data_IF_208970503871
#
_entry.id   IF_208970503871
#
_cell.length_a   1.000
_cell.length_b   1.000
_cell.length_c   1.000
_cell.angle_alpha   90.00
_cell.angle_beta   90.00
_cell.angle_gamma   90.00
#
_symmetry.space_group_name_H-M   'P 1'
#
loop_
_entity.id
_entity.type
_entity.pdbx_description
1 polymer ?
#
# COMPACT_ATOMS: atom_id res chain seq x y z
N UNK A 1 -53.30 -34.48 -52.91
CA UNK A 1 -53.43 -34.22 -54.20
C UNK A 1 -54.48 -33.99 -54.52
N UNK A 2 -55.03 -32.55 -54.71
CA UNK A 2 -56.92 -32.50 -54.78
C UNK A 2 -56.94 -32.64 -56.26
N UNK A 3 -57.57 -33.20 -56.78
CA UNK A 3 -57.99 -33.31 -58.08
C UNK A 3 -58.99 -31.83 -59.13
N UNK A 4 -58.52 -31.32 -59.59
CA UNK A 4 -59.11 -30.37 -60.60
C UNK A 4 -59.59 -30.52 -61.22
N UNK A 5 -60.99 -31.04 -61.59
CA UNK A 5 -61.76 -30.91 -62.89
C UNK A 5 -63.05 -32.17 -62.14
N UNK A 6 -63.99 -32.77 -63.37
CA UNK A 6 -64.92 -33.70 -63.24
C UNK A 6 -64.05 -35.42 -63.04
N UNK A 7 -64.41 -35.84 -62.37
CA UNK A 7 -64.74 -37.62 -62.30
C UNK A 7 -63.82 -38.25 -63.72
N UNK A 8 -64.71 -37.71 -64.90
CA UNK A 8 -64.45 -38.00 -66.38
C UNK A 8 -63.47 -37.06 -66.46
N UNK A 9 -62.69 -36.47 -66.31
CA UNK A 9 -61.58 -35.61 -67.17
C UNK A 9 -61.14 -34.84 -66.40
N UNK A 10 -60.47 -35.37 -66.07
CA UNK A 10 -59.19 -34.83 -64.85
C UNK A 10 -58.38 -33.64 -65.84
N UNK A 11 -58.64 -32.31 -65.95
CA UNK A 11 -57.82 -30.78 -66.28
C UNK A 11 -56.40 -30.70 -65.02
N UNK A 12 -56.23 -31.41 -64.41
CA UNK A 12 -55.11 -31.71 -63.63
C UNK A 12 -55.23 -32.00 -61.81
N UNK A 13 -53.95 -31.89 -61.21
CA UNK A 13 -53.72 -32.31 -60.10
C UNK A 13 -52.82 -31.03 -59.06
N UNK A 14 -53.36 -30.77 -58.18
CA UNK A 14 -52.99 -29.71 -57.27
C UNK A 14 -52.59 -29.94 -55.96
N UNK A 15 -51.26 -30.13 -56.02
CA UNK A 15 -50.49 -30.56 -54.76
C UNK A 15 -50.35 -29.46 -53.64
N UNK A 16 -50.96 -29.40 -52.74
CA UNK A 16 -51.04 -28.59 -51.37
C UNK A 16 -50.22 -29.36 -50.71
N UNK A 17 -49.06 -29.01 -50.93
CA UNK A 17 -47.68 -29.12 -49.74
C UNK A 17 -47.72 -27.99 -49.03
N UNK A 18 -48.25 -28.87 -47.51
CA UNK A 18 -48.94 -28.01 -46.25
C UNK A 18 -46.84 -27.86 -46.04
N UNK A 19 -46.61 -26.88 -45.88
CA UNK A 19 -45.57 -26.54 -44.84
C UNK A 19 -45.67 -26.21 -43.25
N UNK A 20 -45.18 -27.24 -42.84
CA UNK A 20 -45.51 -26.98 -41.42
C UNK A 20 -44.99 -25.40 -40.64
N UNK A 21 -45.45 -24.66 -39.33
CA UNK A 21 -44.69 -23.73 -39.16
C UNK A 21 -43.32 -23.91 -38.79
N UNK A 22 -43.38 -25.07 -38.74
CA UNK A 22 -41.10 -25.21 -38.64
C UNK A 22 -40.55 -26.09 -39.59
N UNK A 23 -41.36 -26.11 -40.62
CA UNK A 23 -40.41 -26.43 -41.75
C UNK A 23 -39.09 -25.33 -41.96
N UNK A 24 -38.36 -25.65 -41.39
CA UNK A 24 -37.10 -24.64 -42.42
C UNK A 24 -36.65 -25.05 -43.38
N UNK A 25 -36.98 -23.91 -44.75
CA UNK A 25 -36.22 -24.12 -45.81
C UNK A 25 -34.61 -23.19 -46.07
N UNK A 26 -34.23 -24.24 -46.84
CA UNK A 26 -32.56 -24.05 -47.77
C UNK A 26 -32.18 -22.54 -46.78
N UNK A 27 -32.73 -21.40 -47.00
CA UNK A 27 -32.86 -20.37 -47.29
C UNK A 27 -32.65 -19.97 -45.49
N UNK A 28 -33.30 -20.65 -44.74
CA UNK A 28 -33.61 -20.14 -43.26
C UNK A 28 -32.25 -20.87 -42.83
N UNK A 29 -31.93 -21.97 -42.49
CA UNK A 29 -30.75 -23.13 -42.95
C UNK A 29 -29.06 -21.87 -42.63
N UNK A 30 -29.34 -21.40 -44.03
CA UNK A 30 -28.16 -20.49 -44.10
C UNK A 30 -27.90 -19.18 -43.71
N UNK A 31 -29.14 -18.42 -43.22
CA UNK A 31 -29.68 -17.45 -42.50
C UNK A 31 -29.00 -17.46 -41.27
N UNK A 32 -29.20 -18.67 -40.23
CA UNK A 32 -29.12 -19.07 -39.04
C UNK A 32 -27.75 -19.77 -39.09
N UNK A 33 -26.55 -20.19 -40.21
CA UNK A 33 -25.50 -20.61 -39.91
C UNK A 33 -24.39 -19.26 -39.67
N UNK A 34 -24.62 -18.38 -40.98
CA UNK A 34 -24.85 -16.98 -41.19
C UNK A 34 -24.80 -16.15 -40.02
N UNK A 35 -25.80 -16.08 -39.47
CA UNK A 35 -26.39 -15.42 -38.03
C UNK A 35 -25.25 -16.04 -36.89
N UNK A 36 -24.76 -17.48 -36.95
CA UNK A 36 -24.34 -17.74 -35.70
C UNK A 36 -22.76 -17.32 -35.90
N UNK A 37 -22.10 -17.30 -37.30
CA UNK A 37 -20.66 -17.34 -37.29
C UNK A 37 -20.68 -15.54 -37.49
N UNK A 38 -21.31 -14.92 -37.47
CA UNK A 38 -21.53 -13.70 -37.07
C UNK A 38 -21.36 -13.28 -35.60
N UNK A 39 -22.33 -14.36 -35.14
CA UNK A 39 -22.31 -13.99 -33.40
C UNK A 39 -20.78 -14.43 -32.90
N UNK A 40 -20.19 -15.56 -33.19
CA UNK A 40 -18.59 -15.52 -32.87
C UNK A 40 -17.94 -15.08 -33.19
N UNK A 41 -17.80 -14.26 -34.07
CA UNK A 41 -16.81 -13.30 -35.08
C UNK A 41 -16.98 -11.97 -33.73
N UNK A 42 -18.49 -11.88 -33.58
CA UNK A 42 -18.53 -10.41 -32.35
C UNK A 42 -18.00 -10.69 -31.26
N UNK A 43 -18.32 -12.21 -30.43
CA UNK A 43 -18.00 -12.58 -29.37
C UNK A 43 -16.70 -12.41 -29.23
N UNK A 44 -15.86 -13.43 -30.22
CA UNK A 44 -14.07 -13.66 -30.47
C UNK A 44 -13.32 -11.90 -30.09
N UNK A 45 -14.15 -11.00 -31.13
CA UNK A 45 -13.85 -9.67 -31.30
C UNK A 45 -13.97 -8.99 -29.86
N UNK A 46 -14.88 -8.91 -29.13
CA UNK A 46 -15.25 -8.30 -27.74
C UNK A 46 -14.21 -9.14 -26.91
N UNK A 47 -13.88 -10.07 -26.66
CA UNK A 47 -12.97 -11.33 -25.67
C UNK A 47 -11.66 -10.60 -25.78
N UNK A 48 -10.88 -10.41 -27.04
CA UNK A 48 -9.80 -10.06 -27.14
C UNK A 48 -9.87 -8.13 -26.72
N UNK A 49 -11.10 -7.48 -27.32
CA UNK A 49 -10.55 -6.04 -26.64
C UNK A 49 -11.26 -6.12 -25.41
N UNK A 50 -11.52 -7.14 -24.70
CA UNK A 50 -11.57 -6.94 -23.10
C UNK A 50 -10.40 -7.56 -22.77
N UNK A 51 -9.72 -8.00 -23.06
CA UNK A 51 -8.43 -8.92 -22.43
C UNK A 51 -7.29 -7.87 -22.65
N UNK A 52 -7.62 -7.25 -23.82
CA UNK A 52 -6.51 -6.04 -24.24
C UNK A 52 -6.42 -4.58 -22.80
N UNK A 53 -8.28 -4.51 -22.58
CA UNK A 53 -8.03 -3.44 -21.54
C UNK A 53 -7.87 -3.90 -20.37
N UNK A 54 -8.13 -5.25 -19.84
CA UNK A 54 -7.78 -5.51 -18.45
C UNK A 54 -5.98 -5.57 -18.88
N UNK A 55 -5.42 -6.09 -19.57
CA UNK A 55 -4.10 -6.26 -19.32
C UNK A 55 -3.38 -4.44 -19.25
N UNK A 56 -3.69 -3.89 -19.79
CA UNK A 56 -4.00 -2.08 -19.74
C UNK A 56 -4.44 -1.65 -18.12
N UNK A 57 -5.86 -2.22 -17.79
CA UNK A 57 -5.83 -2.06 -16.27
C UNK A 57 -4.66 -2.05 -15.25
N UNK A 58 -4.79 -3.45 -15.69
CA UNK A 58 -4.03 -4.42 -14.75
C UNK A 58 -2.07 -4.00 -14.72
N UNK A 59 -1.54 -3.25 -15.61
CA UNK A 59 -0.06 -2.77 -15.68
C UNK A 59 -0.51 -0.95 -15.31
N UNK A 60 -1.64 -0.05 -15.49
CA UNK A 60 -1.36 1.46 -14.96
C UNK A 60 -2.02 1.49 -13.78
N UNK A 61 -2.90 1.02 -13.26
CA UNK A 61 -3.44 0.98 -11.72
C UNK A 61 -2.66 -0.34 -10.97
N UNK A 62 -2.85 -1.41 -11.21
CA UNK A 62 -2.91 -2.57 -9.93
C UNK A 62 -1.29 -2.44 -9.74
N UNK A 63 -0.41 -2.62 -10.56
CA UNK A 63 0.87 -2.35 -10.12
C UNK A 63 1.71 -1.37 -9.60
N UNK A 64 1.09 -0.10 -9.68
CA UNK A 64 1.40 0.86 -8.33
C UNK A 64 0.82 0.70 -7.43
N UNK A 65 -0.25 0.23 -7.33
CA UNK A 65 -0.95 0.03 -5.86
C UNK A 65 -0.69 -0.85 -5.37
N UNK A 66 0.14 -2.08 -5.98
CA UNK A 66 0.51 -2.78 -5.16
C UNK A 66 1.94 -2.60 -4.65
N UNK A 67 2.80 -1.71 -5.52
CA UNK A 67 4.39 -0.98 -5.22
C UNK A 67 3.91 0.11 -3.48
N UNK A 68 3.03 0.41 -3.67
CA UNK A 68 2.70 1.74 -2.63
C UNK A 68 2.53 0.76 -1.38
N UNK A 69 1.73 -0.36 -1.49
CA UNK A 69 1.45 -1.64 -0.24
C UNK A 69 2.55 -1.86 0.17
N UNK A 70 3.25 -2.45 -0.62
CA UNK A 70 4.67 -2.97 -0.14
C UNK A 70 5.71 -1.90 0.24
N UNK A 71 5.59 -0.68 -0.17
CA UNK A 71 6.54 0.43 0.59
C UNK A 71 5.88 1.13 1.64
N UNK A 72 4.76 1.53 1.84
CA UNK A 72 4.07 1.53 3.01
C UNK A 72 4.36 0.23 4.42
N UNK A 73 4.25 -1.28 4.04
CA UNK A 73 4.55 -2.10 4.88
C UNK A 73 6.31 -2.04 5.29
N UNK A 74 7.30 -1.30 4.28
CA UNK A 74 8.73 -1.11 5.01
C UNK A 74 8.61 -0.56 5.80
N UNK A 75 8.13 0.71 5.38
CA UNK A 75 8.00 1.81 6.45
C UNK A 75 7.28 1.51 8.16
N UNK A 76 6.58 0.46 7.67
CA UNK A 76 6.25 0.13 9.24
C UNK A 76 6.80 -0.84 9.54
N UNK A 77 8.10 -1.38 9.43
CA UNK A 77 9.14 -2.04 9.47
C UNK A 77 10.13 -1.04 10.16
N UNK A 78 10.32 0.03 9.78
CA UNK A 78 11.14 0.73 10.43
C UNK A 78 11.96 1.17 8.80
N UNK A 79 11.83 0.70 8.13
CA UNK A 79 12.90 0.87 6.86
C UNK A 79 12.20 1.89 6.02
N UNK A 80 12.98 3.24 6.39
CA UNK A 80 12.37 4.30 5.26
C UNK A 80 14.28 4.60 4.20
N UNK A 81 13.04 4.12 2.83
CA UNK A 81 14.07 4.26 1.61
C UNK A 81 13.19 5.44 1.00
N UNK A 82 13.94 6.14 -0.13
CA UNK A 82 13.13 6.96 -0.61
C UNK A 82 12.60 5.79 -2.48
N UNK A 83 11.10 5.98 -2.40
CA UNK A 83 10.54 5.17 -3.41
C UNK A 83 11.05 5.79 -4.63
N UNK A 84 11.66 5.02 -5.54
CA UNK A 84 12.00 5.03 -7.28
C UNK A 84 10.65 5.51 -7.75
N UNK A 85 10.24 7.07 -7.86
CA UNK A 85 9.09 7.16 -8.49
C UNK A 85 9.03 7.23 -9.49
N UNK A 86 8.76 5.99 -10.45
CA UNK A 86 8.11 6.04 -11.79
C UNK A 86 7.16 6.60 -12.22
N UNK A 87 6.87 8.17 -12.99
CA UNK A 87 5.46 8.37 -13.02
C UNK A 87 4.63 7.27 -13.98
N UNK A 88 3.29 7.41 -13.49
CA UNK A 88 2.75 6.19 -13.76
C UNK A 88 1.67 6.97 -15.07
N UNK A 89 1.61 8.28 -15.22
CA UNK A 89 0.76 9.03 -15.92
C UNK A 89 -0.44 9.05 -15.42
N UNK A 90 -0.67 8.57 -13.98
CA UNK A 90 -2.06 8.90 -13.50
C UNK A 90 -2.20 9.96 -12.68
N UNK A 91 -2.48 11.05 -12.69
CA UNK A 91 -2.31 12.30 -11.43
C UNK A 91 -2.66 11.72 -10.57
N UNK A 92 -3.47 11.15 -9.90
CA UNK A 92 -3.88 10.75 -8.72
C UNK A 92 -2.81 10.15 -7.87
N UNK A 93 -2.60 8.69 -8.75
CA UNK A 93 -1.70 7.95 -8.63
C UNK A 93 0.06 8.22 -8.00
N UNK A 94 0.28 9.50 -9.07
CA UNK A 94 1.72 10.31 -8.87
C UNK A 94 1.58 11.34 -7.78
N UNK A 95 0.70 11.56 -7.30
CA UNK A 95 0.58 12.49 -6.60
C UNK A 95 0.45 11.70 -4.88
N UNK A 96 0.10 10.43 -4.58
CA UNK A 96 -0.14 9.62 -3.73
C UNK A 96 1.35 8.77 -3.59
N UNK A 97 2.09 8.42 -4.58
CA UNK A 97 2.79 8.29 -4.46
C UNK A 97 3.96 9.49 -3.70
N UNK A 98 3.65 10.72 -4.47
CA UNK A 98 4.53 11.52 -3.76
C UNK A 98 4.30 11.59 -2.31
N UNK A 99 2.80 11.57 -1.60
CA UNK A 99 2.65 12.25 -0.20
C UNK A 99 3.58 11.05 0.11
N UNK A 100 2.97 9.69 0.21
CA UNK A 100 4.08 8.44 0.43
C UNK A 100 5.13 8.74 0.92
N UNK A 101 5.99 8.77 -0.14
CA UNK A 101 7.83 9.31 -0.09
C UNK A 101 7.62 10.49 0.87
N UNK A 102 6.90 11.53 0.44
CA UNK A 102 7.07 12.45 1.87
C UNK A 102 6.67 12.30 3.10
N UNK A 103 6.38 11.35 3.39
CA UNK A 103 5.69 10.34 4.69
C UNK A 103 6.78 10.18 5.58
N UNK A 104 7.67 8.99 4.44
CA UNK A 104 8.71 8.13 4.68
C UNK A 104 9.67 8.98 4.76
N UNK A 105 9.79 10.16 4.30
CA UNK A 105 11.14 11.50 4.60
C UNK A 105 10.77 12.03 6.45
N UNK A 106 9.79 12.02 6.50
CA UNK A 106 9.32 12.99 7.71
C UNK A 106 9.79 11.75 8.65
N UNK A 107 9.37 10.55 8.57
CA UNK A 107 9.38 9.40 9.30
C UNK A 107 10.79 9.02 9.93
N UNK A 108 11.68 9.42 8.64
CA UNK A 108 13.13 9.01 8.62
C UNK A 108 13.76 9.97 9.82
N UNK A 109 13.76 11.42 9.46
CA UNK A 109 13.98 12.30 10.30
C UNK A 109 13.77 12.25 11.46
N UNK A 110 12.49 12.22 11.65
CA UNK A 110 11.98 12.10 13.46
C UNK A 110 12.70 10.84 14.40
N UNK A 111 12.85 9.74 13.03
CA UNK A 111 13.84 8.57 14.10
C UNK A 111 14.86 9.03 14.14
N UNK A 112 15.98 10.27 13.04
CA UNK A 112 17.44 9.97 13.15
C UNK A 112 17.49 11.16 14.45
N UNK A 113 16.56 12.30 14.71
CA UNK A 113 16.47 13.00 15.98
C UNK A 113 16.25 11.89 16.58
N UNK A 114 15.49 11.55 17.13
CA UNK A 114 15.39 10.75 18.02
C UNK A 114 16.45 9.92 18.59
N UNK A 115 17.26 9.43 17.02
CA UNK A 115 18.96 8.56 17.84
C UNK A 115 19.46 8.96 18.78
N UNK A 116 19.89 10.54 17.94
CA UNK A 116 20.65 11.66 17.91
C UNK A 116 20.37 12.23 19.79
N UNK A 117 19.15 12.19 19.61
CA UNK A 117 19.07 12.90 21.22
C UNK A 117 19.17 11.47 22.40
N UNK A 118 18.87 10.41 21.75
CA UNK A 118 18.92 9.37 22.95
C UNK A 118 20.57 9.16 22.95
N UNK A 119 21.45 9.26 21.62
CA UNK A 119 23.19 9.46 22.17
C UNK A 119 23.63 10.64 22.81
N UNK A 120 22.89 11.62 22.66
CA UNK A 120 23.52 13.04 23.54
C UNK A 120 23.16 12.43 25.13
N UNK A 121 21.66 12.27 25.37
CA UNK A 121 21.33 12.44 26.85
C UNK A 121 22.50 11.09 27.22
N UNK A 122 22.97 9.94 26.48
CA UNK A 122 23.28 8.86 27.11
C UNK A 122 25.26 9.26 27.22
N UNK A 123 25.40 10.14 26.73
CA UNK A 123 26.69 10.97 26.41
C UNK A 123 26.57 11.98 27.78
N UNK A 124 25.60 12.47 27.58
CA UNK A 124 25.68 13.87 29.52
C UNK A 124 25.45 13.13 30.55
N UNK A 125 24.77 11.87 30.64
CA UNK A 125 24.54 10.99 32.11
C UNK A 125 26.19 10.55 32.01
N UNK A 126 26.94 10.16 30.95
CA UNK A 126 28.08 9.46 31.18
C UNK A 126 28.82 10.29 32.39
N UNK A 127 29.23 11.28 31.65
CA UNK A 127 29.89 12.54 32.33
C UNK A 127 29.91 12.24 33.63
N UNK A 128 28.82 13.21 34.19
CA UNK A 128 28.74 13.20 35.87
C UNK A 128 28.75 11.85 36.58
N UNK A 129 28.35 10.66 35.63
CA UNK A 129 28.23 9.22 36.86
C UNK A 129 29.99 8.75 36.85
N UNK A 130 30.83 9.02 35.49
CA UNK A 130 32.09 8.64 35.49
C UNK A 130 33.01 9.90 36.59
N UNK A 131 33.04 11.13 36.82
CA UNK A 131 33.46 11.79 37.51
C UNK A 131 33.19 11.41 39.24
N UNK A 132 31.42 11.38 39.12
CA UNK A 132 30.84 10.41 40.69
C UNK A 132 31.77 8.97 41.10
N UNK A 133 31.74 7.82 40.12
CA UNK A 133 32.50 6.51 40.47
C UNK A 133 33.56 6.66 40.59
N UNK A 134 34.68 7.65 39.77
CA UNK A 134 36.24 7.98 40.04
C UNK A 134 36.31 8.69 41.28
N UNK A 135 35.44 9.68 42.10
CA UNK A 135 35.51 10.46 43.21
C UNK A 135 34.92 9.21 44.59
N UNK A 136 34.36 8.44 44.33
CA UNK A 136 34.05 7.56 44.96
C UNK A 136 35.00 6.41 45.13
N UNK A 137 35.66 5.86 44.15
CA UNK A 137 36.95 4.97 44.00
C UNK A 137 38.16 5.35 44.78
N UNK A 138 38.17 6.73 44.50
CA UNK A 138 39.91 7.17 44.94
C UNK A 138 39.60 7.49 46.71
N UNK A 139 38.23 7.49 47.13
CA UNK A 139 38.19 7.62 48.78
C UNK A 139 37.91 6.60 49.06
N UNK A 140 37.67 5.40 48.61
CA UNK A 140 37.57 3.97 48.64
C UNK A 140 39.10 3.41 48.53
N UNK A 141 39.89 3.63 47.76
CA UNK A 141 41.13 3.07 47.57
C UNK A 141 42.32 4.38 48.74
N UNK A 142 41.70 4.75 49.48
CA UNK A 142 42.54 5.60 50.63
C UNK A 142 43.10 6.90 49.37
N UNK A 143 43.21 7.35 48.41
CA UNK A 143 43.81 8.35 47.45
C UNK A 143 43.61 9.51 48.45
N UNK A 144 41.65 9.45 48.76
CA UNK A 144 41.35 10.75 49.47
C UNK A 144 40.93 10.21 50.40
N UNK A 145 41.13 11.60 50.95
CA UNK A 145 40.24 11.96 52.13
C UNK A 145 38.88 11.72 52.26
N UNK A 146 38.05 10.94 52.78
CA UNK A 146 36.41 11.34 53.02
C UNK A 146 36.11 13.10 54.04
N UNK A 147 35.93 14.12 52.93
CA UNK A 147 36.11 14.80 53.64
C UNK A 147 34.24 15.60 53.45
N UNK A 148 33.65 16.32 54.17
CA UNK A 148 32.23 16.78 54.02
C UNK A 148 32.09 17.80 52.52
N UNK A 149 33.37 18.62 51.89
CA UNK A 149 33.26 18.95 50.56
C UNK A 149 33.43 17.79 49.24
N UNK A 150 33.77 17.13 49.50
CA UNK A 150 34.10 15.97 48.46
C UNK A 150 32.84 15.03 48.69
N UNK A 151 32.04 14.77 49.53
CA UNK A 151 30.68 14.05 49.66
C UNK A 151 29.25 15.09 49.33
N UNK A 152 29.77 16.28 49.45
CA UNK A 152 29.25 17.45 49.01
C UNK A 152 28.92 17.29 47.30
N UNK A 153 30.37 17.18 46.10
CA UNK A 153 30.71 17.19 45.23
C UNK A 153 29.72 16.23 44.41
N UNK A 154 29.76 14.88 45.46
CA UNK A 154 29.06 13.80 44.68
C UNK A 154 27.86 13.56 44.67
N UNK A 155 27.37 14.89 46.20
CA UNK A 155 25.89 14.99 45.72
C UNK A 155 25.29 15.62 44.51
N UNK A 156 26.25 17.16 44.11
CA UNK A 156 25.74 17.34 43.38
C UNK A 156 26.11 17.18 42.24
N UNK A 157 26.44 15.78 41.92
CA UNK A 157 27.26 15.15 40.40
C UNK A 157 25.58 14.32 40.55
N UNK A 158 25.10 13.81 41.48
CA UNK A 158 23.71 13.00 41.25
C UNK A 158 22.28 13.88 41.46
N UNK A 159 22.36 15.17 41.83
CA UNK A 159 21.76 16.29 41.25
C UNK A 159 21.71 16.71 39.94
N UNK A 160 22.60 16.76 39.57
CA UNK A 160 23.11 16.98 38.21
C UNK A 160 22.29 15.94 37.34
N UNK A 161 22.49 14.54 37.60
CA UNK A 161 21.92 13.59 36.83
C UNK A 161 20.52 13.02 37.08
N UNK A 162 20.39 13.62 38.21
CA UNK A 162 18.38 13.63 38.98
C UNK A 162 17.84 14.88 37.57
N UNK A 163 18.35 16.19 37.76
CA UNK A 163 17.60 17.07 36.94
C UNK A 163 17.79 16.78 35.03
N UNK A 164 19.01 16.19 34.82
CA UNK A 164 18.92 15.24 33.27
C UNK A 164 17.56 14.28 33.61
N UNK A 165 17.38 13.82 33.69
CA UNK A 165 16.66 12.70 33.70
C UNK A 165 14.97 13.29 34.03
N UNK A 166 15.01 14.29 34.65
CA UNK A 166 13.86 14.69 35.22
C UNK A 166 13.53 15.96 33.46
N UNK A 167 14.27 16.43 32.85
CA UNK A 167 14.56 16.79 31.37
C UNK A 167 13.77 15.58 30.57
N UNK A 168 14.15 14.83 30.33
CA UNK A 168 13.74 13.46 29.97
C UNK A 168 12.42 13.43 29.56
N UNK A 169 11.70 12.86 31.27
CA UNK A 169 10.44 12.75 30.93
C UNK A 169 9.64 13.91 30.90
N UNK A 170 9.83 15.31 30.57
CA UNK A 170 9.17 16.48 30.23
C UNK A 170 8.98 16.11 28.73
N UNK A 171 10.19 16.40 27.78
CA UNK A 171 10.22 15.62 26.49
C UNK A 171 9.42 14.89 26.24
N UNK A 172 9.38 13.36 26.95
CA UNK A 172 7.95 12.65 26.35
C UNK A 172 6.86 12.79 27.06
N UNK A 173 6.52 13.55 27.76
CA UNK A 173 5.22 14.17 28.17
C UNK A 173 4.66 15.08 27.42
N UNK A 174 5.71 15.67 26.51
CA UNK A 174 5.05 16.70 25.41
C UNK A 174 4.95 16.19 24.31
N UNK A 175 5.55 15.07 24.10
CA UNK A 175 5.50 14.28 22.73
C UNK A 175 3.99 13.33 23.12
N UNK A 176 4.02 13.08 23.88
CA UNK A 176 2.78 12.32 24.16
C UNK A 176 1.47 12.84 24.03
N UNK A 177 1.60 14.65 24.72
CA UNK A 177 -0.16 15.39 24.66
C UNK A 177 0.23 15.52 23.27
N UNK A 178 1.09 15.84 22.88
CA UNK A 178 0.71 16.16 21.07
C UNK A 178 0.02 14.97 19.89
N UNK A 179 0.51 13.87 20.42
CA UNK A 179 0.05 12.54 20.09
C UNK A 179 -1.55 12.42 20.43
N UNK A 180 -1.74 12.87 21.04
CA UNK A 180 -3.75 12.47 21.65
C UNK A 180 -4.65 14.17 21.13
N UNK A 181 -3.58 14.67 20.59
CA UNK A 181 -4.56 16.53 20.45
C UNK A 181 -4.40 16.01 19.13
N UNK A 182 -4.07 15.23 18.57
CA UNK A 182 -4.12 14.64 16.89
C UNK A 182 -5.02 13.59 16.54
N UNK A 183 -5.79 13.55 17.52
CA UNK A 183 -7.09 12.54 17.23
C UNK A 183 -8.17 12.77 17.33
#
# INVERSE_FOLDING_TARGET
>A
IVPLGSETDPIGSLEVQSVGPFAYTEHDALFLADMRNNLIFVAIGSLIISLFFALLIAKKLSSPIVRIQNFTTEIAKGHYSHLAIEETGIQEIDSLLDSVDELSGQLQRQQEIRNRLSSDIAHEIRTPLTTLKGNIEAMIDGVWEVSEERLYHCYEEVNRIARLIGQIDRINEIESHESQLQK
#
